data_IF_784141010408
#
_entry.id   IF_784141010408
#
_cell.length_a   1.000
_cell.length_b   1.000
_cell.length_c   1.000
_cell.angle_alpha   90.00
_cell.angle_beta   90.00
_cell.angle_gamma   90.00
#
_symmetry.space_group_name_H-M   'P 1'
#
loop_
_entity.id
_entity.type
_entity.pdbx_description
1 polymer ?
#
# COMPACT_ATOMS: atom_id res chain seq x y z
N UNK A 1 -13.63 -18.50 -7.55
CA UNK A 1 -13.77 -17.74 -5.76
C UNK A 1 -14.66 -16.79 -5.50
N UNK A 2 -15.38 -17.42 -4.11
CA UNK A 2 -16.38 -16.51 -3.81
C UNK A 2 -16.44 -15.12 -3.48
N UNK A 3 -17.15 -13.94 -3.64
CA UNK A 3 -16.79 -12.93 -3.94
C UNK A 3 -16.48 -12.24 -2.28
N UNK A 4 -15.35 -11.20 -1.84
CA UNK A 4 -15.20 -10.42 -0.76
C UNK A 4 -16.32 -9.72 -0.13
N UNK A 5 -16.99 -9.62 0.71
CA UNK A 5 -17.99 -8.04 0.59
C UNK A 5 -17.49 -7.07 1.77
N UNK A 6 -16.18 -7.06 1.93
CA UNK A 6 -15.25 -5.58 2.22
C UNK A 6 -14.71 -4.93 1.35
N UNK A 7 -14.00 -6.13 0.42
CA UNK A 7 -13.45 -5.59 -1.13
C UNK A 7 -14.33 -4.83 -1.67
N UNK A 8 -15.72 -5.39 -2.21
CA UNK A 8 -16.87 -5.35 -3.29
C UNK A 8 -17.40 -3.91 -2.29
N UNK A 9 -17.63 -3.80 -0.90
CA UNK A 9 -17.65 -2.41 -0.41
C UNK A 9 -16.62 -1.18 -0.21
N UNK A 10 -15.58 -1.34 -0.44
CA UNK A 10 -14.26 -0.47 -1.07
C UNK A 10 -14.22 0.07 -2.52
N UNK A 11 -14.60 -1.02 -3.15
CA UNK A 11 -14.47 -0.99 -4.45
C UNK A 11 -15.54 -0.19 -5.37
N UNK A 12 -16.73 -0.11 -4.57
CA UNK A 12 -17.83 0.74 -4.41
C UNK A 12 -17.16 2.00 -4.29
N UNK A 13 -17.48 2.35 -3.17
CA UNK A 13 -17.00 3.64 -2.22
C UNK A 13 -15.98 4.01 -2.93
N UNK A 14 -14.52 3.89 -3.48
CA UNK A 14 -13.70 4.09 -4.28
C UNK A 14 -14.16 4.79 -5.73
N UNK A 15 -15.13 3.99 -6.19
CA UNK A 15 -15.77 4.13 -7.75
C UNK A 15 -17.33 5.80 -7.92
N UNK A 16 -17.21 5.56 -6.16
CA UNK A 16 -18.76 6.40 -5.68
C UNK A 16 -18.32 8.10 -5.96
N UNK A 17 -16.51 7.52 -4.79
CA UNK A 17 -16.23 9.09 -4.68
C UNK A 17 -14.70 9.06 -4.79
N UNK A 18 -14.15 9.23 -6.06
CA UNK A 18 -13.19 9.72 -6.99
C UNK A 18 -12.41 11.06 -6.06
N UNK A 19 -10.68 10.81 -5.77
CA UNK A 19 -9.67 11.61 -5.21
C UNK A 19 -9.82 12.90 -5.91
N UNK A 20 -9.28 14.27 -5.07
CA UNK A 20 -9.33 15.32 -5.63
C UNK A 20 -7.98 15.19 -7.10
N UNK A 21 -7.78 15.82 -8.22
CA UNK A 21 -6.86 15.89 -9.11
C UNK A 21 -5.91 15.49 -8.14
N UNK A 22 -4.89 15.03 -9.09
CA UNK A 22 -3.54 14.94 -8.56
C UNK A 22 -2.66 16.05 -8.35
N UNK A 23 -2.09 16.96 -7.49
CA UNK A 23 -1.27 18.28 -7.40
C UNK A 23 -0.34 17.95 -8.38
N UNK A 24 0.29 16.91 -8.59
CA UNK A 24 1.08 16.75 -9.43
C UNK A 24 1.07 15.21 -10.38
N UNK A 25 1.27 14.99 -11.94
CA UNK A 25 2.08 13.82 -11.84
C UNK A 25 3.55 13.16 -11.91
N UNK A 26 3.81 12.18 -11.51
CA UNK A 26 5.25 11.63 -11.01
C UNK A 26 5.45 10.00 -11.66
N UNK A 27 6.68 10.22 -11.22
CA UNK A 27 6.37 8.68 -11.41
C UNK A 27 6.11 8.14 -10.51
N UNK A 28 5.39 6.66 -10.13
CA UNK A 28 4.77 6.31 -8.91
C UNK A 28 5.66 4.67 -9.42
N UNK A 29 6.19 4.62 -8.11
CA UNK A 29 6.82 3.02 -8.21
C UNK A 29 5.92 2.36 -7.88
N UNK A 30 4.69 2.15 -7.01
CA UNK A 30 3.59 1.55 -7.23
C UNK A 30 3.36 0.03 -6.05
N UNK A 31 5.01 -0.04 -5.68
CA UNK A 31 5.25 -1.19 -4.60
C UNK A 31 6.27 -0.62 -3.72
N UNK A 32 6.15 1.21 -3.33
CA UNK A 32 6.92 1.51 -2.29
C UNK A 32 6.61 1.14 -0.91
N UNK A 33 7.95 0.65 -0.89
CA UNK A 33 8.14 -0.36 0.92
C UNK A 33 9.52 -0.71 1.02
N UNK A 34 10.06 -0.84 2.27
CA UNK A 34 11.35 -0.97 2.89
C UNK A 34 11.60 -2.37 2.37
N UNK A 35 10.96 -3.33 1.95
CA UNK A 35 11.71 -4.79 1.11
C UNK A 35 11.97 -4.53 -0.24
N UNK A 36 12.18 -3.53 -0.78
CA UNK A 36 12.42 -2.75 -2.06
C UNK A 36 13.34 -1.67 -2.11
N UNK A 37 13.87 -1.62 -1.00
CA UNK A 37 14.94 -0.69 -0.50
C UNK A 37 16.08 -1.15 -0.44
N UNK A 38 17.45 -1.33 -0.72
CA UNK A 38 18.85 -1.33 -0.38
C UNK A 38 19.14 -0.28 0.33
N UNK A 39 20.04 0.25 1.70
CA UNK A 39 20.77 0.73 2.48
C UNK A 39 22.03 0.18 2.89
N UNK A 40 22.91 1.04 2.91
CA UNK A 40 23.79 0.83 3.73
C UNK A 40 24.06 0.76 5.03
N UNK A 41 22.67 0.12 5.93
CA UNK A 41 23.07 0.07 7.63
C UNK A 41 23.46 1.21 7.92
N UNK A 42 23.24 2.13 7.64
CA UNK A 42 24.25 3.40 8.26
C UNK A 42 22.48 4.65 7.57
N UNK A 43 21.62 4.29 7.04
CA UNK A 43 20.44 5.01 6.89
C UNK A 43 20.47 6.19 5.19
N UNK A 44 21.47 5.53 4.64
CA UNK A 44 21.55 5.78 3.24
C UNK A 44 21.05 5.21 2.45
N UNK A 45 19.75 5.45 1.49
CA UNK A 45 19.20 4.74 0.10
C UNK A 45 20.54 4.57 -1.03
N UNK A 46 20.97 3.34 -1.14
CA UNK A 46 21.40 3.13 -2.45
C UNK A 46 20.84 2.86 -3.56
N UNK A 47 20.14 1.84 -3.23
CA UNK A 47 18.86 1.58 -4.52
C UNK A 47 17.81 1.49 -4.27
N UNK A 48 16.85 1.33 -5.12
CA UNK A 48 15.36 1.37 -5.16
C UNK A 48 14.84 0.11 -6.31
N UNK A 49 14.17 -1.29 -6.07
CA UNK A 49 14.15 -2.56 -6.50
C UNK A 49 12.56 -2.48 -7.17
N UNK A 50 12.37 -3.31 -8.18
CA UNK A 50 11.32 -3.73 -8.25
C UNK A 50 9.61 -2.89 -8.82
N UNK A 51 10.48 -2.34 -10.16
CA UNK A 51 10.32 -1.14 -10.41
C UNK A 51 8.90 -1.59 -11.65
N UNK A 52 7.95 -2.96 -11.65
CA UNK A 52 7.59 -3.58 -12.48
C UNK A 52 6.41 -3.27 -12.37
N UNK A 53 5.67 -2.28 -10.84
CA UNK A 53 4.75 -1.64 -11.03
C UNK A 53 4.26 -0.30 -10.91
N UNK A 54 5.61 0.28 -11.97
CA UNK A 54 5.74 1.41 -12.03
C UNK A 54 5.00 2.54 -13.28
N UNK A 55 4.32 3.34 -13.03
CA UNK A 55 3.75 4.16 -13.90
C UNK A 55 3.74 5.56 -13.74
N UNK A 56 2.78 6.24 -14.71
CA UNK A 56 2.83 7.72 -14.43
C UNK A 56 1.57 8.00 -13.92
N UNK A 57 1.23 8.74 -12.37
CA UNK A 57 0.12 8.71 -11.98
C UNK A 57 0.75 9.85 -10.47
N UNK A 58 -0.01 10.26 -9.69
CA UNK A 58 -0.48 10.95 -8.09
C UNK A 58 0.99 10.05 -7.31
N UNK A 59 1.49 10.39 -6.86
CA UNK A 59 2.61 10.49 -6.01
C UNK A 59 1.72 10.10 -4.82
N UNK A 60 0.68 10.40 -4.24
CA UNK A 60 -0.22 10.14 -2.90
C UNK A 60 -0.31 8.64 -3.24
N UNK A 61 0.04 7.89 -3.95
CA UNK A 61 -0.28 6.29 -4.34
C UNK A 61 0.99 5.91 -3.71
N UNK A 62 1.91 5.92 -3.70
CA UNK A 62 3.06 5.68 -3.28
C UNK A 62 3.53 5.54 -1.69
N UNK A 63 2.82 7.01 -1.33
CA UNK A 63 2.69 7.80 -0.10
C UNK A 63 1.91 6.51 0.93
N UNK A 64 0.21 6.77 0.43
CA UNK A 64 -0.39 5.57 0.89
C UNK A 64 -0.24 4.17 0.99
N UNK A 65 0.71 3.81 -0.32
CA UNK A 65 1.00 2.06 0.28
C UNK A 65 2.18 2.32 1.22
N UNK A 66 3.46 3.19 1.60
CA UNK A 66 3.99 3.11 2.14
C UNK A 66 3.71 2.70 3.67
N UNK A 67 2.49 3.60 3.80
CA UNK A 67 1.39 3.99 5.14
C UNK A 67 0.38 2.92 5.54
N UNK A 68 0.16 2.35 4.70
CA UNK A 68 -0.86 1.14 4.58
C UNK A 68 -0.21 -0.18 6.28
N UNK A 69 -0.99 -0.16 6.94
CA UNK A 69 -0.71 -0.63 8.49
C UNK A 69 -0.57 -1.98 8.21
N UNK A 70 -0.63 -2.52 6.86
CA UNK A 70 -0.23 -4.19 6.55
C UNK A 70 1.18 -4.19 6.90
N UNK A 71 2.40 -3.02 6.58
CA UNK A 71 3.52 -2.54 6.65
C UNK A 71 3.78 -2.80 7.99
N UNK A 72 3.03 -2.43 8.97
CA UNK A 72 3.42 -1.84 10.12
C UNK A 72 3.70 -3.01 11.15
N UNK A 73 3.58 -4.30 11.00
CA UNK A 73 3.75 -6.01 11.20
C UNK A 73 4.13 -6.01 12.87
N UNK A 74 4.73 -5.26 13.51
CA UNK A 74 4.98 -5.60 14.82
C UNK A 74 5.40 -4.58 15.41
N UNK A 75 5.25 -3.02 14.88
CA UNK A 75 5.58 -1.75 15.21
C UNK A 75 3.83 -0.76 15.46
N UNK A 76 3.10 -0.77 15.43
CA UNK A 76 2.05 0.28 14.81
C UNK A 76 2.68 1.70 14.73
N UNK A 77 2.08 2.14 13.58
CA UNK A 77 2.41 3.46 13.39
C UNK A 77 3.59 3.79 12.85
N UNK A 78 4.57 3.24 12.35
CA UNK A 78 5.90 3.32 11.94
C UNK A 78 5.56 2.67 9.96
N UNK A 79 5.57 4.18 9.59
CA UNK A 79 5.41 4.03 8.09
C UNK A 79 6.96 3.04 7.35
N UNK A 80 6.18 1.96 6.68
CA UNK A 80 7.28 1.01 5.87
C UNK A 80 8.37 0.01 6.97
N UNK A 81 8.10 0.29 8.56
CA UNK A 81 9.03 -0.52 9.63
C UNK A 81 10.27 0.72 9.46
N UNK A 82 10.38 1.99 9.42
CA UNK A 82 11.21 2.81 8.80
C UNK A 82 11.18 4.07 9.89
N UNK A 83 10.06 4.78 9.73
CA UNK A 83 9.87 6.19 10.10
C UNK A 83 8.87 6.55 11.02
N UNK A 84 8.30 6.65 12.08
CA UNK A 84 6.75 7.43 12.41
C UNK A 84 6.38 8.16 11.26
N UNK A 85 4.88 7.63 11.39
CA UNK A 85 3.98 7.77 9.96
C UNK A 85 4.03 9.92 10.24
N UNK A 86 3.94 10.40 11.00
CA UNK A 86 4.60 12.05 11.33
C UNK A 86 5.73 12.11 11.11
N UNK A 87 6.57 11.87 10.60
CA UNK A 87 7.65 12.25 10.58
C UNK A 87 8.13 11.48 8.73
N UNK A 88 7.22 10.46 8.42
CA UNK A 88 7.42 10.08 7.18
C UNK A 88 6.56 11.48 6.78
N UNK A 89 5.43 11.49 6.73
CA UNK A 89 4.77 12.83 6.15
C UNK A 89 5.44 13.82 6.19
N UNK A 90 6.24 14.19 7.16
CA UNK A 90 7.19 15.85 6.99
C UNK A 90 8.10 15.79 5.85
N UNK A 91 8.50 14.93 6.22
CA UNK A 91 9.83 14.13 5.24
C UNK A 91 9.36 14.35 3.71
N UNK A 92 8.71 13.80 3.32
CA UNK A 92 8.01 13.34 2.35
C UNK A 92 7.70 15.01 1.48
N UNK A 93 6.44 15.84 2.52
CA UNK A 93 6.38 16.76 2.14
C UNK A 93 7.72 18.49 2.00
N UNK A 94 8.91 18.22 2.56
CA UNK A 94 9.54 18.76 2.59
C UNK A 94 10.42 18.47 1.11
N UNK A 95 10.22 17.57 0.91
CA UNK A 95 11.32 16.80 -0.45
C UNK A 95 10.39 16.73 -1.58
N UNK A 96 9.36 16.69 -1.61
CA UNK A 96 8.16 16.57 -2.61
C UNK A 96 7.77 17.92 -3.17
N UNK A 97 7.32 18.84 -1.83
CA UNK A 97 7.10 20.59 -2.16
C UNK A 97 5.71 20.13 -2.22
N UNK A 98 4.83 18.99 -1.96
CA UNK A 98 3.39 18.42 -2.07
C UNK A 98 2.33 18.66 -1.04
N UNK A 99 1.61 19.26 -0.86
CA UNK A 99 0.57 18.74 0.43
C UNK A 99 -0.01 17.50 0.23
N UNK A 100 -0.21 17.40 1.70
CA UNK A 100 -0.67 15.25 1.97
C UNK A 100 -2.59 15.97 2.05
N UNK A 101 -3.35 16.02 0.85
CA UNK A 101 -4.43 16.37 0.84
C UNK A 101 -5.29 15.19 1.62
N UNK A 102 -6.09 15.63 2.67
CA UNK A 102 -6.83 14.48 3.46
C UNK A 102 -7.47 13.42 2.99
N UNK A 103 -8.34 13.92 1.66
CA UNK A 103 -9.41 13.58 1.29
C UNK A 103 -8.74 12.61 -0.14
N UNK A 104 -7.69 13.10 -0.84
CA UNK A 104 -7.15 11.97 -1.70
C UNK A 104 -6.92 11.30 -0.94
N UNK A 105 -5.66 11.42 -0.13
CA UNK A 105 -4.73 10.68 1.34
C UNK A 105 -5.39 9.39 1.68
N UNK A 106 -7.02 9.69 2.26
CA UNK A 106 -7.79 8.52 2.56
C UNK A 106 -8.24 7.47 1.20
N UNK A 107 -8.24 8.46 0.13
CA UNK A 107 -9.21 7.27 -1.25
C UNK A 107 -7.51 6.84 -0.88
N UNK A 108 -6.55 7.05 -1.38
CA UNK A 108 -5.35 6.51 -1.57
C UNK A 108 -4.66 5.01 -0.88
N UNK A 109 -5.16 5.36 0.50
CA UNK A 109 -5.11 4.45 1.36
C UNK A 109 -6.06 3.38 1.04
N UNK A 110 -7.50 3.67 0.89
CA UNK A 110 -8.38 2.32 0.86
C UNK A 110 -8.23 1.65 -0.53
N UNK A 111 -7.40 2.87 -1.31
CA UNK A 111 -7.14 2.37 -2.67
C UNK A 111 -6.02 0.84 -2.94
N UNK A 112 -4.69 1.52 -2.19
CA UNK A 112 -3.98 0.16 -1.71
C UNK A 112 -4.36 -0.62 -1.25
N UNK A 113 -5.04 -0.35 -0.01
CA UNK A 113 -5.43 -1.70 0.93
C UNK A 113 -6.26 -2.93 -0.29
N UNK A 114 -7.24 -2.47 -1.02
CA UNK A 114 -8.02 -3.03 -2.05
C UNK A 114 -6.71 -3.71 -3.07
N UNK A 115 -5.63 -2.71 -3.45
CA UNK A 115 -4.69 -3.60 -4.85
C UNK A 115 -4.14 -4.28 -3.88
N UNK A 116 -2.97 -4.20 -2.25
CA UNK A 116 -2.51 -5.30 -1.65
C UNK A 116 -3.42 -6.36 -2.00
N UNK A 117 -4.71 -6.42 -1.24
CA UNK A 117 -5.65 -7.70 -0.98
C UNK A 117 -5.72 -8.35 -2.54
N UNK A 118 -6.06 -7.59 -3.79
CA UNK A 118 -5.45 -8.26 -4.86
C UNK A 118 -4.16 -9.14 -5.12
N UNK A 119 -2.97 -8.27 -4.81
CA UNK A 119 -1.40 -9.11 -4.73
C UNK A 119 -1.64 -10.19 -3.58
N UNK A 120 -1.94 -10.25 -2.75
CA UNK A 120 -2.37 -11.68 -1.89
C UNK A 120 -2.66 -12.86 -2.18
N UNK A 121 -4.03 -12.23 -3.17
CA UNK A 121 -5.21 -13.67 -3.80
C UNK A 121 -4.14 -13.94 -4.86
N UNK A 122 -3.34 -13.27 -5.63
CA UNK A 122 -2.57 -13.80 -6.76
C UNK A 122 -1.74 -14.64 -6.19
N UNK A 123 -1.21 -13.97 -5.28
CA UNK A 123 0.38 -15.05 -4.52
C UNK A 123 0.05 -16.10 -3.90
N UNK A 124 -1.34 -16.08 -3.38
CA UNK A 124 -1.77 -17.62 -2.66
C UNK A 124 -2.59 -18.82 -4.29
N UNK A 125 -2.65 -18.17 -5.20
CA UNK A 125 -3.39 -19.00 -6.59
C UNK A 125 -2.03 -19.18 -7.11
N UNK A 126 -0.94 -18.57 -7.37
CA UNK A 126 0.70 -19.17 -7.40
C UNK A 126 1.15 -20.54 -6.53
N UNK A 127 0.55 -20.34 -5.58
CA UNK A 127 0.93 -21.54 -4.85
C UNK A 127 0.43 -22.58 -5.09
N UNK A 128 -0.90 -22.80 -4.79
CA UNK A 128 -2.09 -23.76 -4.48
C UNK A 128 -2.16 -24.19 -6.22
N UNK A 129 -2.01 -23.06 -7.22
CA UNK A 129 -1.77 -24.31 -8.60
C UNK A 129 -0.66 -24.68 -8.85
N UNK A 130 0.55 -24.75 -8.23
CA UNK A 130 1.09 -25.72 -8.69
C UNK A 130 2.69 -25.00 -8.90
N UNK A 131 2.72 -23.83 -9.27
CA UNK A 131 3.52 -22.93 -10.34
C UNK A 131 4.89 -22.80 -9.33
N UNK A 132 4.04 -22.55 -8.10
CA UNK A 132 5.62 -22.26 -7.24
C UNK A 132 5.36 -22.44 -6.47
N UNK A 133 6.46 -23.57 -5.39
CA UNK A 133 6.48 -23.70 -3.69
C UNK A 133 7.05 -22.99 -3.03
N UNK A 134 7.69 -21.45 -3.30
CA UNK A 134 7.84 -20.40 -2.44
C UNK A 134 7.16 -20.34 -1.02
N UNK A 135 7.54 -20.50 0.18
CA UNK A 135 6.85 -20.48 1.62
C UNK A 135 6.19 -18.98 1.66
N UNK A 136 7.11 -17.91 0.72
CA UNK A 136 6.61 -16.88 0.86
C UNK A 136 4.94 -16.44 0.50
N UNK A 137 5.22 -17.21 -0.95
CA UNK A 137 3.45 -17.24 -1.31
C UNK A 137 2.56 -18.20 -0.52
N UNK A 138 2.67 -18.80 0.00
CA UNK A 138 1.94 -19.63 1.06
C UNK A 138 1.30 -18.74 1.64
N UNK A 139 2.32 -18.06 3.02
CA UNK A 139 2.31 -16.93 3.99
C UNK A 139 1.26 -15.74 3.54
N UNK A 140 2.13 -15.01 2.55
CA UNK A 140 1.56 -14.15 1.74
C UNK A 140 0.05 -14.49 1.63
N UNK A 141 -0.30 -15.74 0.71
CA UNK A 141 -1.88 -15.64 0.47
C UNK A 141 -2.88 -16.61 1.85
N UNK A 142 -1.81 -16.68 3.18
CA UNK A 142 -3.04 -17.28 3.85
C UNK A 142 -3.13 -15.90 5.00
N UNK A 143 -1.70 -15.58 5.95
CA UNK A 143 -1.92 -14.41 6.66
C UNK A 143 -2.50 -13.11 6.13
N UNK A 144 -1.72 -11.88 5.20
CA UNK A 144 -1.92 -11.30 4.89
C UNK A 144 -3.53 -10.56 3.86
N UNK A 145 -4.61 -11.75 3.64
CA UNK A 145 -5.32 -11.31 2.63
C UNK A 145 -6.34 -10.65 4.58
N UNK A 146 -6.36 -11.60 5.49
CA UNK A 146 -7.24 -11.67 6.51
C UNK A 146 -6.80 -10.35 7.12
N UNK A 147 -5.81 -10.15 7.43
CA UNK A 147 -5.22 -8.67 8.00
C UNK A 147 -5.77 -7.59 6.54
N UNK A 148 -5.43 -7.69 5.72
CA UNK A 148 -5.82 -6.43 4.38
C UNK A 148 -7.68 -6.05 4.73
N UNK A 149 -8.19 -7.41 4.69
CA UNK A 149 -9.72 -7.47 5.05
C UNK A 149 -9.64 -6.60 6.51
N UNK A 150 -9.46 -6.77 7.53
CA UNK A 150 -9.59 -6.17 8.67
C UNK A 150 -9.10 -4.00 8.48
N UNK A 151 -8.13 -4.24 7.99
CA UNK A 151 -7.43 -2.61 7.52
C UNK A 151 -8.85 -2.07 6.72
N UNK A 152 -9.60 -2.91 5.54
CA UNK A 152 -10.29 -2.18 4.56
C UNK A 152 -11.82 -1.97 5.54
N UNK A 153 -11.82 -2.90 6.55
CA UNK A 153 -12.92 -2.45 6.98
C UNK A 153 -13.02 -1.27 8.29
N UNK A 154 -11.60 -1.25 8.62
CA UNK A 154 -11.44 -0.18 9.58
C UNK A 154 -11.60 1.16 8.91
N UNK A 155 -11.03 1.46 7.88
CA UNK A 155 -10.66 2.16 6.80
C UNK A 155 -12.63 2.90 6.24
N UNK A 156 -13.43 2.07 5.98
CA UNK A 156 -14.35 2.09 5.75
C UNK A 156 -15.25 2.87 6.62
N UNK A 157 -15.30 1.95 8.05
CA UNK A 157 -15.48 2.93 9.55
C UNK A 157 -15.65 4.06 9.77
N UNK A 158 -13.50 4.28 9.23
CA UNK A 158 -13.22 5.71 9.13
C UNK A 158 -14.08 6.92 8.39
N UNK A 159 -14.60 6.53 7.21
CA UNK A 159 -15.32 6.90 6.48
C UNK A 159 -16.90 7.53 6.36
N UNK A 160 -17.48 6.79 7.70
CA UNK A 160 -18.79 6.21 7.47
C UNK A 160 -19.42 8.07 8.43
#
# INVERSE_FOLDING_TARGET
>A
MAPIPVVRAAIRRLRAHPPPPAQRIAIVHGDYRSGNMMHDGAGRMLAMFDWEMAHLGDPLEDLGWALDPIWDHFQPGIACGMLPRDEALAVWRAHSGLDVDPVAMRWWALFNSVKGRAIWTSAYREFIDGGRTDPVLAFSGWYLPRRQDAIIAAQLEGLA
#
